data_IF_741359173096
#
_entry.id   IF_741359173096
#
_cell.length_a   1.000
_cell.length_b   1.000
_cell.length_c   1.000
_cell.angle_alpha   90.00
_cell.angle_beta   90.00
_cell.angle_gamma   90.00
#
_symmetry.space_group_name_H-M   'P 1'
#
loop_
_entity.id
_entity.type
_entity.pdbx_description
1 polymer ?
#
# COMPACT_ATOMS: atom_id res chain seq x y z
N UNK A 1 -8.21 16.66 -26.12
CA UNK A 1 -7.12 15.40 -25.44
C UNK A 1 -6.96 15.99 -24.10
N UNK A 2 -8.11 15.42 -23.18
CA UNK A 2 -7.97 15.32 -21.48
C UNK A 2 -6.61 14.77 -21.26
N UNK A 3 -5.82 16.04 -20.96
CA UNK A 3 -4.51 15.57 -19.76
C UNK A 3 -4.93 15.31 -18.58
N UNK A 4 -4.66 13.86 -18.66
CA UNK A 4 -4.96 13.13 -17.25
C UNK A 4 -4.40 13.56 -15.95
N UNK A 5 -5.08 14.94 -15.39
CA UNK A 5 -4.78 15.67 -14.39
C UNK A 5 -4.44 14.63 -13.02
N UNK A 6 -5.29 13.72 -13.15
CA UNK A 6 -5.24 12.81 -11.87
C UNK A 6 -3.86 12.18 -11.57
N UNK A 7 -2.92 11.94 -12.50
CA UNK A 7 -1.87 11.00 -12.63
C UNK A 7 -0.12 11.80 -12.61
N UNK A 8 -0.57 13.25 -12.05
CA UNK A 8 0.47 14.01 -12.04
C UNK A 8 0.79 14.09 -10.57
N UNK A 9 1.83 13.10 -10.03
CA UNK A 9 2.28 12.95 -9.18
C UNK A 9 4.30 12.63 -8.91
N UNK A 10 4.40 13.14 -7.14
CA UNK A 10 5.95 13.42 -6.97
C UNK A 10 6.25 11.48 -7.57
N UNK A 11 7.24 11.33 -8.28
CA UNK A 11 7.96 10.20 -9.39
C UNK A 11 8.65 9.68 -8.28
N UNK A 12 9.28 10.48 -7.50
CA UNK A 12 10.48 10.37 -6.34
C UNK A 12 9.77 9.50 -5.55
N UNK A 13 8.83 10.12 -4.78
CA UNK A 13 8.09 9.68 -3.68
C UNK A 13 7.21 8.08 -4.22
N UNK A 14 7.11 7.72 -5.19
CA UNK A 14 6.43 6.96 -5.84
C UNK A 14 7.43 5.99 -5.62
N UNK A 15 8.49 6.07 -6.63
CA UNK A 15 9.77 5.13 -6.81
C UNK A 15 10.53 4.43 -5.10
N UNK A 16 10.09 5.82 -4.20
CA UNK A 16 10.62 5.14 -3.16
C UNK A 16 9.75 4.12 -2.32
N UNK A 17 8.63 4.55 -2.35
CA UNK A 17 7.06 3.80 -1.93
C UNK A 17 6.81 2.06 -2.70
N UNK A 18 7.07 2.23 -3.52
CA UNK A 18 7.40 0.68 -4.45
C UNK A 18 8.84 -0.10 -4.33
N UNK A 19 9.46 0.80 -3.79
CA UNK A 19 10.81 0.29 -3.67
C UNK A 19 10.82 -0.35 -1.92
N UNK A 20 10.02 -0.01 -1.08
CA UNK A 20 9.70 -0.36 -0.25
C UNK A 20 9.86 -1.91 0.09
N UNK A 21 8.52 -2.81 0.05
CA UNK A 21 8.67 -4.46 -0.05
C UNK A 21 10.30 -5.23 -0.30
N UNK A 22 11.34 -4.67 -0.99
CA UNK A 22 12.23 -5.09 -1.79
C UNK A 22 13.50 -4.19 -1.02
N UNK A 23 13.32 -3.49 0.32
CA UNK A 23 14.25 -3.31 1.24
C UNK A 23 15.38 -4.12 2.21
N UNK A 24 16.46 -4.23 2.50
CA UNK A 24 16.55 -5.43 3.39
C UNK A 24 17.36 -4.12 4.50
N UNK A 25 17.56 -4.87 5.62
CA UNK A 25 17.82 -4.13 6.97
C UNK A 25 18.78 -5.03 7.64
N UNK A 26 20.31 -4.78 7.74
CA UNK A 26 21.28 -5.87 8.22
C UNK A 26 21.75 -6.96 7.22
N UNK A 27 21.26 -6.79 6.06
CA UNK A 27 21.67 -7.86 4.92
C UNK A 27 20.55 -8.99 5.06
N UNK A 28 19.66 -8.71 5.17
CA UNK A 28 18.51 -9.21 5.47
C UNK A 28 17.08 -8.95 5.06
N UNK A 29 16.10 -9.62 4.24
CA UNK A 29 14.63 -9.43 3.91
C UNK A 29 14.19 -8.41 4.82
N UNK A 30 13.76 -7.16 4.91
CA UNK A 30 13.16 -6.23 5.85
C UNK A 30 11.81 -6.86 5.80
N UNK A 31 10.98 -7.10 4.92
CA UNK A 31 9.32 -7.84 4.88
C UNK A 31 9.77 -9.24 4.42
N UNK A 32 10.05 -9.95 5.38
CA UNK A 32 10.08 -11.80 5.21
C UNK A 32 8.72 -12.33 4.86
N UNK A 33 8.36 -12.75 3.31
CA UNK A 33 7.53 -13.34 2.77
C UNK A 33 6.21 -12.14 1.95
N UNK A 34 5.19 -12.90 1.51
CA UNK A 34 4.61 -12.33 0.15
C UNK A 34 3.42 -11.31 1.28
N UNK A 35 2.77 -11.83 2.29
CA UNK A 35 1.64 -10.69 3.21
C UNK A 35 2.84 -9.40 3.56
N UNK A 36 3.76 -9.51 4.54
CA UNK A 36 4.74 -8.77 4.97
C UNK A 36 4.70 -7.52 3.88
N UNK A 37 5.39 -8.15 2.65
CA UNK A 37 5.70 -6.94 1.32
C UNK A 37 4.34 -6.37 0.84
N UNK A 38 3.74 -6.93 0.79
CA UNK A 38 2.10 -6.37 0.44
C UNK A 38 1.65 -5.44 1.57
N UNK A 39 1.89 -5.75 2.39
CA UNK A 39 1.45 -4.39 3.94
C UNK A 39 2.46 -3.30 3.26
N UNK A 40 3.64 -3.44 3.43
CA UNK A 40 4.97 -2.94 3.39
C UNK A 40 4.55 -1.97 2.15
N UNK A 41 4.36 -2.13 0.77
CA UNK A 41 3.54 -1.55 -0.36
C UNK A 41 2.39 -1.11 -0.42
N UNK A 42 1.20 -1.34 0.69
CA UNK A 42 0.03 -0.81 0.57
C UNK A 42 0.44 0.77 1.37
N UNK A 43 0.99 0.19 2.66
CA UNK A 43 1.38 1.56 4.02
C UNK A 43 2.21 2.49 3.17
N UNK A 44 3.24 2.20 2.23
CA UNK A 44 3.88 3.07 1.50
C UNK A 44 3.24 3.92 0.60
N UNK A 45 2.52 3.21 -0.02
CA UNK A 45 1.61 4.02 -1.01
C UNK A 45 0.12 5.15 -0.43
N UNK A 46 -0.05 4.88 0.08
CA UNK A 46 -1.18 5.36 0.94
C UNK A 46 -0.61 6.28 1.91
N UNK A 47 1.03 6.16 2.73
CA UNK A 47 1.22 7.18 3.62
C UNK A 47 2.12 8.35 2.59
N UNK A 48 2.49 8.17 1.67
CA UNK A 48 3.51 8.92 0.74
C UNK A 48 3.33 10.19 0.25
N UNK A 49 2.30 10.03 -0.28
CA UNK A 49 1.12 11.42 -0.70
C UNK A 49 1.74 11.37 -2.31
N UNK A 50 2.03 10.59 -2.83
CA UNK A 50 2.60 10.21 -4.06
C UNK A 50 2.19 11.12 -5.76
N UNK A 51 0.66 10.94 -4.85
CA UNK A 51 -0.25 10.94 -6.22
C UNK A 51 -1.04 12.23 -5.82
N UNK A 52 -1.79 12.82 -6.47
CA UNK A 52 -2.86 14.78 -5.91
C UNK A 52 -3.76 13.82 -5.74
N UNK A 53 -4.57 12.54 -5.81
CA UNK A 53 -5.86 12.37 -5.71
C UNK A 53 -6.18 11.07 -5.42
N UNK A 54 -5.04 9.89 -5.88
CA UNK A 54 -5.83 8.80 -6.22
C UNK A 54 -4.86 7.62 -4.86
N UNK A 55 -4.22 8.36 -3.99
CA UNK A 55 -3.10 7.19 -3.33
C UNK A 55 -3.66 6.56 -2.50
N UNK A 56 -5.03 6.71 -1.99
CA UNK A 56 -6.26 5.43 -1.66
C UNK A 56 -6.46 4.10 -2.69
N UNK A 57 -6.97 4.69 -3.99
CA UNK A 57 -7.05 3.61 -4.91
C UNK A 57 -5.89 2.89 -5.30
N UNK A 58 -5.31 3.66 -5.59
CA UNK A 58 -3.64 3.40 -6.25
C UNK A 58 -3.13 2.40 -5.06
N UNK A 59 -2.84 2.57 -3.58
CA UNK A 59 -2.15 1.62 -2.51
C UNK A 59 -3.27 0.66 -2.63
N UNK A 60 -4.58 0.66 -2.47
CA UNK A 60 -5.40 -0.81 -2.56
C UNK A 60 -4.95 -1.39 -4.17
N UNK A 61 -4.98 -1.13 -5.46
CA UNK A 61 -5.23 -1.76 -6.48
C UNK A 61 -3.56 -2.14 -6.60
N UNK A 62 -2.51 -1.27 -6.17
CA UNK A 62 -1.26 -1.88 -6.39
C UNK A 62 -0.73 -3.08 -5.78
N UNK A 63 -1.56 -3.43 -4.69
CA UNK A 63 -1.50 -4.39 -3.76
C UNK A 63 -2.58 -5.59 -4.16
N UNK A 64 -3.50 -5.56 -4.46
CA UNK A 64 -4.29 -6.72 -5.25
C UNK A 64 -3.11 -6.92 -6.32
N UNK A 65 -3.03 -6.25 -7.23
CA UNK A 65 -2.14 -6.73 -8.57
C UNK A 65 -1.22 -7.59 -7.95
N UNK A 66 -0.48 -6.79 -6.92
CA UNK A 66 1.18 -7.52 -6.19
C UNK A 66 0.98 -8.93 -5.86
N UNK A 67 -0.52 -9.03 -4.97
CA UNK A 67 -0.71 -10.44 -4.41
C UNK A 67 -1.07 -11.47 -5.41
N UNK A 68 -1.96 -11.25 -6.42
CA UNK A 68 -2.46 -11.86 -7.91
C UNK A 68 -1.20 -12.19 -8.34
N UNK A 69 0.10 -11.25 -8.78
CA UNK A 69 1.27 -11.88 -9.55
C UNK A 69 1.73 -12.75 -8.68
N UNK A 70 1.70 -12.83 -7.29
CA UNK A 70 2.28 -13.94 -5.83
C UNK A 70 1.34 -15.21 -5.67
N UNK A 71 0.23 -15.45 -6.38
CA UNK A 71 -0.91 -16.47 -6.79
C UNK A 71 -1.80 -16.58 -5.52
N UNK A 72 -1.93 -15.11 -5.06
CA UNK A 72 -2.70 -14.92 -3.85
C UNK A 72 -4.05 -13.92 -4.35
N UNK A 73 -4.99 -14.37 -4.57
CA UNK A 73 -6.30 -13.50 -4.53
C UNK A 73 -7.50 -13.38 -3.79
N UNK A 74 -7.66 -11.91 -3.91
CA UNK A 74 -8.69 -11.82 -2.78
C UNK A 74 -9.81 -11.94 -2.67
N UNK A 75 -10.19 -12.93 -1.85
CA UNK A 75 -12.01 -13.44 -2.42
C UNK A 75 -12.70 -12.99 -0.90
N UNK A 76 -12.03 -12.03 -0.09
CA UNK A 76 -12.37 -11.69 1.28
C UNK A 76 -11.42 -10.77 1.54
N UNK A 77 -11.83 -9.72 2.14
CA UNK A 77 -13.19 -8.57 2.48
C UNK A 77 -13.50 -8.24 1.30
N UNK A 78 -14.98 -7.85 1.50
CA UNK A 78 -15.64 -7.38 0.24
C UNK A 78 -15.52 -6.04 -0.20
N UNK A 79 -16.05 -5.21 -1.14
CA UNK A 79 -15.46 -3.88 -1.19
C UNK A 79 -16.15 -2.97 -0.41
N UNK A 80 -17.12 -2.89 0.31
CA UNK A 80 -17.39 -1.91 1.33
C UNK A 80 -16.42 -1.92 2.41
N UNK A 81 -15.83 -3.39 2.89
CA UNK A 81 -14.82 -3.44 3.57
C UNK A 81 -13.75 -3.54 3.38
N UNK A 82 -13.21 -3.40 2.36
CA UNK A 82 -11.94 -2.66 1.37
C UNK A 82 -11.83 -1.61 1.82
N UNK A 83 -13.05 -0.81 0.95
CA UNK A 83 -13.15 0.49 1.22
C UNK A 83 -12.79 1.25 2.37
N UNK A 84 -13.36 0.60 3.40
CA UNK A 84 -13.32 1.24 5.16
C UNK A 84 -12.57 1.15 6.00
N UNK A 85 -11.39 -0.20 5.32
CA UNK A 85 -10.33 -0.58 5.85
C UNK A 85 -9.00 0.53 5.28
N UNK A 86 -9.34 1.28 3.76
CA UNK A 86 -8.28 1.71 2.94
C UNK A 86 -9.01 3.19 3.44
N UNK A 87 -10.31 3.64 3.69
CA UNK A 87 -10.22 5.02 4.03
C UNK A 87 -9.34 5.04 5.76
N UNK A 88 -9.90 4.00 6.39
CA UNK A 88 -9.05 3.94 8.19
C UNK A 88 -7.62 4.17 7.63
N UNK A 89 -6.52 3.40 6.67
CA UNK A 89 -5.24 3.49 6.65
C UNK A 89 -4.71 4.82 6.55
N UNK A 90 -5.54 5.28 5.30
CA UNK A 90 -5.24 6.54 4.72
C UNK A 90 -5.64 7.72 6.10
N UNK A 91 -6.28 7.70 7.12
CA UNK A 91 -6.94 8.66 8.05
C UNK A 91 -5.88 8.19 9.22
N UNK A 92 -4.87 7.16 9.56
CA UNK A 92 -4.34 6.70 10.44
C UNK A 92 -5.43 6.02 11.70
N UNK A 93 -6.40 5.31 11.30
CA UNK A 93 -7.62 4.84 12.01
C UNK A 93 -7.64 3.21 12.13
N UNK A 94 -6.49 2.66 11.95
CA UNK A 94 -6.09 1.12 11.75
C UNK A 94 -5.89 0.89 13.44
N UNK A 95 -5.17 1.84 14.42
CA UNK A 95 -5.14 1.14 15.35
C UNK A 95 -4.53 2.35 16.25
N UNK A 96 -4.48 2.33 17.88
CA UNK A 96 -4.13 3.53 18.61
C UNK A 96 -2.90 4.30 17.84
N UNK A 97 -1.79 3.43 17.52
CA UNK A 97 -0.76 3.86 17.56
C UNK A 97 0.10 3.54 16.28
N UNK A 98 0.31 4.60 15.39
CA UNK A 98 0.65 4.46 13.87
C UNK A 98 1.61 3.58 13.81
N UNK A 99 2.70 3.47 15.37
CA UNK A 99 4.09 2.38 14.43
C UNK A 99 3.03 1.21 13.99
N UNK A 100 2.73 0.81 14.83
CA UNK A 100 1.81 -0.51 14.74
C UNK A 100 0.79 -0.98 13.47
N UNK A 101 0.63 -0.18 12.31
CA UNK A 101 -0.12 0.11 11.33
C UNK A 101 0.10 -1.12 10.46
N UNK A 102 1.52 -0.84 9.87
CA UNK A 102 1.96 -1.94 9.26
C UNK A 102 1.58 -3.22 9.82
N UNK A 103 2.14 -3.90 10.98
CA UNK A 103 1.46 -5.00 11.47
C UNK A 103 0.37 -5.35 11.63
N UNK A 104 -0.53 -4.12 11.79
CA UNK A 104 -1.96 -4.50 11.71
C UNK A 104 -2.25 -4.69 9.83
N UNK A 105 -2.20 -4.66 8.95
CA UNK A 105 -1.86 -4.51 7.83
C UNK A 105 -1.75 -5.86 7.60
N UNK A 106 -0.70 -6.57 8.23
CA UNK A 106 -0.04 -7.71 7.74
C UNK A 106 -0.91 -9.11 7.86
N UNK A 107 -1.76 -8.60 8.90
CA UNK A 107 -2.68 -9.93 9.38
C UNK A 107 -3.55 -10.16 8.50
#
# INVERSE_FOLDING_TARGET
MTKVFLLEGNEETLKSAVARPFMSLGGHDAYKGIFPKAAALFHSIINNHSFHNINKRAALLTTIVFLSENGWGISRPNDDELFEFTRQAAAHELCDNKVDELNHITK
#
